data_IF_265295689953
#
_entry.id   IF_265295689953
#
_cell.length_a   1.000
_cell.length_b   1.000
_cell.length_c   1.000
_cell.angle_alpha   90.00
_cell.angle_beta   90.00
_cell.angle_gamma   90.00
#
_symmetry.space_group_name_H-M   'P 1'
#
loop_
_entity.id
_entity.type
_entity.pdbx_description
1 polymer ?
#
# COMPACT_ATOMS: atom_id res chain seq x y z
N UNK A 1 -28.91 31.00 -76.12
CA UNK A 1 -30.06 30.71 -76.00
C UNK A 1 -30.10 29.13 -77.13
N UNK A 2 -29.64 28.14 -76.89
CA UNK A 2 -29.65 26.60 -77.41
C UNK A 2 -30.19 25.80 -76.51
N UNK A 3 -31.40 25.55 -75.75
CA UNK A 3 -31.96 24.22 -75.82
C UNK A 3 -31.75 23.26 -76.87
N UNK A 4 -31.43 21.97 -75.79
CA UNK A 4 -31.31 20.48 -76.72
C UNK A 4 -31.76 19.39 -75.83
N UNK A 5 -33.01 19.13 -75.65
CA UNK A 5 -33.65 17.67 -75.28
C UNK A 5 -33.20 16.69 -74.57
N UNK A 6 -34.00 16.98 -73.41
CA UNK A 6 -34.61 15.82 -72.36
C UNK A 6 -34.70 13.97 -73.34
N UNK A 7 -34.14 13.39 -72.50
CA UNK A 7 -35.03 11.86 -72.26
C UNK A 7 -34.27 11.12 -71.32
N UNK A 8 -34.73 11.03 -69.91
CA UNK A 8 -35.45 9.42 -69.80
C UNK A 8 -34.59 8.08 -70.40
N UNK A 9 -33.93 7.17 -69.18
CA UNK A 9 -34.86 6.56 -67.76
C UNK A 9 -33.81 5.64 -67.28
N UNK A 10 -34.39 5.52 -65.98
CA UNK A 10 -34.50 4.35 -65.30
C UNK A 10 -32.77 3.65 -64.28
N UNK A 11 -33.65 3.64 -63.55
CA UNK A 11 -32.26 2.73 -62.07
C UNK A 11 -31.80 1.38 -62.56
N UNK A 12 -30.45 0.74 -61.55
CA UNK A 12 -30.09 -0.51 -61.52
C UNK A 12 -29.53 -0.23 -60.31
N UNK A 13 -29.93 -1.03 -59.03
CA UNK A 13 -29.55 -1.04 -57.78
C UNK A 13 -28.50 -2.46 -58.03
N UNK A 14 -27.55 -2.73 -56.99
CA UNK A 14 -27.30 -3.77 -56.27
C UNK A 14 -25.67 -4.26 -56.36
N UNK A 15 -25.13 -3.87 -55.71
CA UNK A 15 -23.41 -4.72 -55.12
C UNK A 15 -23.16 -5.97 -55.57
N UNK A 16 -22.02 -5.24 -55.52
CA UNK A 16 -20.71 -6.20 -55.91
C UNK A 16 -19.58 -5.72 -54.84
N UNK A 17 -19.53 -6.61 -53.69
CA UNK A 17 -18.30 -5.92 -52.79
C UNK A 17 -17.40 -6.75 -53.13
N UNK A 18 -16.39 -6.75 -52.60
CA UNK A 18 -14.77 -6.94 -52.50
C UNK A 18 -13.74 -6.69 -53.40
N UNK A 19 -12.41 -6.23 -52.57
CA UNK A 19 -11.35 -6.16 -53.10
C UNK A 19 -10.24 -5.12 -53.11
N UNK A 20 -10.13 -4.37 -52.19
CA UNK A 20 -8.44 -4.16 -51.74
C UNK A 20 -7.78 -2.91 -52.56
N UNK A 21 -7.61 -2.11 -51.88
CA UNK A 21 -6.48 -0.93 -51.81
C UNK A 21 -6.29 0.12 -51.72
N UNK A 22 -5.99 0.29 -50.12
CA UNK A 22 -5.12 1.48 -49.13
C UNK A 22 -5.64 3.10 -49.77
N UNK A 23 -6.57 3.31 -48.80
CA UNK A 23 -6.15 4.46 -48.08
C UNK A 23 -6.24 4.37 -46.52
N UNK A 24 -4.90 4.32 -46.02
CA UNK A 24 -4.97 4.49 -44.25
C UNK A 24 -4.96 5.58 -44.01
N UNK A 25 -6.37 5.81 -43.22
CA UNK A 25 -6.93 7.12 -42.89
C UNK A 25 -6.01 7.53 -41.81
N UNK A 26 -5.05 8.63 -41.36
CA UNK A 26 -4.32 9.01 -40.51
C UNK A 26 -4.68 8.58 -38.76
N UNK A 27 -4.10 7.48 -38.63
CA UNK A 27 -4.87 6.60 -36.88
C UNK A 27 -4.20 7.70 -36.19
N UNK A 28 -4.87 8.96 -35.98
CA UNK A 28 -4.46 9.42 -34.42
C UNK A 28 -3.67 8.60 -33.26
N UNK A 29 -2.05 8.90 -33.06
CA UNK A 29 -1.53 8.08 -32.11
C UNK A 29 -2.51 7.72 -31.09
N UNK A 30 -2.94 6.51 -30.80
CA UNK A 30 -3.23 6.00 -29.71
C UNK A 30 -2.84 6.57 -28.56
N UNK A 31 -3.09 7.99 -27.77
CA UNK A 31 -2.75 8.32 -26.51
C UNK A 31 -3.32 6.59 -25.87
N UNK A 32 -2.95 5.74 -25.71
CA UNK A 32 -2.75 4.80 -24.83
C UNK A 32 -2.59 5.66 -23.51
N UNK A 33 -3.69 6.19 -22.95
CA UNK A 33 -3.30 6.75 -21.40
C UNK A 33 -1.91 5.72 -21.43
N UNK A 34 -1.18 6.31 -20.29
CA UNK A 34 0.16 5.82 -20.16
C UNK A 34 -0.62 4.74 -18.62
N UNK A 35 -0.10 3.38 -19.28
CA UNK A 35 -0.79 2.11 -17.83
C UNK A 35 -0.27 2.91 -16.52
N UNK A 36 -1.35 4.11 -15.66
CA UNK A 36 -0.88 4.90 -14.37
C UNK A 36 -0.46 3.69 -13.97
N UNK A 37 0.78 3.53 -13.29
CA UNK A 37 1.51 2.71 -12.59
C UNK A 37 0.63 1.96 -11.67
N UNK A 38 -0.14 0.75 -12.20
CA UNK A 38 -1.06 0.30 -11.34
C UNK A 38 -0.25 -0.48 -10.17
N UNK A 39 -0.17 -0.03 -9.04
CA UNK A 39 0.35 -0.49 -8.42
C UNK A 39 -0.23 -1.73 -7.22
N UNK A 40 1.04 -2.95 -7.68
CA UNK A 40 0.12 -4.26 -7.24
C UNK A 40 -0.70 -4.24 -5.83
N UNK A 41 -1.76 -4.63 -6.19
CA UNK A 41 -2.58 -5.06 -4.86
C UNK A 41 -2.09 -5.94 -4.00
N UNK A 42 -2.01 -6.40 -2.93
CA UNK A 42 -1.37 -7.36 -2.13
C UNK A 42 -2.78 -8.19 -2.30
N UNK A 43 -2.78 -9.42 -2.94
CA UNK A 43 -3.60 -10.04 -2.24
C UNK A 43 -4.46 -10.72 -0.88
N UNK A 44 -5.17 -11.02 -0.78
CA UNK A 44 -5.46 -11.43 0.65
C UNK A 44 -4.78 -13.06 0.44
N UNK A 45 -4.31 -13.38 1.62
CA UNK A 45 -3.34 -14.57 1.94
C UNK A 45 -2.27 -14.20 1.91
N UNK A 46 -1.40 -13.31 1.13
CA UNK A 46 -0.47 -13.13 0.51
C UNK A 46 0.50 -12.17 1.27
N UNK A 47 1.93 -12.01 1.31
CA UNK A 47 2.89 -11.39 2.12
C UNK A 47 4.03 -10.83 1.41
N UNK A 48 4.49 -9.80 1.72
CA UNK A 48 5.07 -8.48 0.97
C UNK A 48 5.90 -7.95 2.00
N UNK A 49 7.61 -7.52 1.50
CA UNK A 49 8.71 -6.72 2.06
C UNK A 49 8.10 -5.41 1.99
N UNK A 50 7.85 -4.66 2.83
CA UNK A 50 7.84 -3.26 2.69
C UNK A 50 9.65 -2.70 3.28
N UNK A 51 10.03 -1.59 2.72
CA UNK A 51 11.03 -0.72 3.23
C UNK A 51 10.39 0.55 3.28
N UNK A 52 10.51 1.55 4.16
CA UNK A 52 10.74 2.97 4.81
C UNK A 52 11.80 3.84 4.94
N UNK A 53 12.14 4.48 3.87
CA UNK A 53 13.10 5.15 4.19
C UNK A 53 13.05 6.97 4.97
N UNK A 54 13.53 7.15 5.74
CA UNK A 54 12.98 8.48 6.10
C UNK A 54 14.26 9.24 6.71
N UNK A 55 14.88 10.81 6.53
CA UNK A 55 15.66 11.57 6.80
C UNK A 55 14.97 12.74 7.50
N UNK A 56 15.62 13.55 7.97
CA UNK A 56 15.48 14.82 8.46
C UNK A 56 16.50 15.47 8.58
N UNK A 57 16.26 17.51 8.58
CA UNK A 57 17.63 18.18 8.45
C UNK A 57 17.53 18.55 10.25
N UNK A 58 17.14 18.05 11.20
CA UNK A 58 17.36 18.17 12.74
C UNK A 58 16.69 17.21 13.09
N UNK A 59 17.11 16.59 14.47
CA UNK A 59 16.60 15.59 15.88
C UNK A 59 15.55 16.51 16.42
N UNK A 60 14.82 17.28 15.53
CA UNK A 60 13.43 17.43 16.19
C UNK A 60 12.65 17.53 15.31
N UNK A 61 12.62 17.54 14.00
CA UNK A 61 12.02 18.10 12.49
C UNK A 61 11.64 16.68 11.90
N UNK A 62 11.09 15.91 12.15
CA UNK A 62 10.79 14.40 11.37
C UNK A 62 9.50 14.25 11.07
N UNK A 63 9.11 14.19 9.87
CA UNK A 63 8.04 14.05 9.26
C UNK A 63 7.23 12.87 9.19
N UNK A 64 6.35 12.28 9.40
CA UNK A 64 5.25 10.96 9.43
C UNK A 64 5.69 10.64 7.69
N UNK A 65 5.91 9.06 7.19
CA UNK A 65 5.85 8.01 6.34
C UNK A 65 4.84 7.83 5.83
N UNK A 66 3.66 8.00 5.33
CA UNK A 66 2.33 7.62 4.89
C UNK A 66 2.97 6.29 4.57
N UNK A 67 2.22 5.24 4.59
CA UNK A 67 2.60 3.99 3.77
C UNK A 67 1.37 3.16 3.36
N UNK A 68 0.85 2.62 1.96
CA UNK A 68 0.02 2.40 2.12
C UNK A 68 0.12 0.68 1.68
N UNK A 69 -0.24 -0.55 2.63
CA UNK A 69 -0.09 -1.57 3.15
C UNK A 69 -0.76 -2.16 1.83
N UNK A 70 -1.84 -1.78 1.54
CA UNK A 70 -2.72 -2.69 0.50
C UNK A 70 -1.56 -2.84 -1.22
N UNK A 71 -0.89 -1.57 -1.59
CA UNK A 71 -0.16 -1.49 -2.64
C UNK A 71 0.98 -1.55 -2.34
N UNK A 72 1.73 -1.77 -1.07
CA UNK A 72 3.30 -1.71 -0.55
C UNK A 72 4.05 -0.56 -1.39
N UNK A 73 3.61 0.28 -0.51
CA UNK A 73 4.14 1.52 -1.57
C UNK A 73 4.31 3.07 -0.19
N UNK A 74 4.75 3.71 -0.49
CA UNK A 74 4.94 5.53 0.21
C UNK A 74 3.70 6.23 -0.30
N UNK A 75 2.77 6.52 0.53
CA UNK A 75 2.10 7.02 0.06
C UNK A 75 1.86 8.44 0.82
N UNK A 76 1.08 9.52 0.51
CA UNK A 76 0.26 10.58 1.46
C UNK A 76 -1.09 10.72 1.60
N UNK A 77 -1.60 9.70 0.44
CA UNK A 77 -3.21 9.79 0.59
C UNK A 77 -2.98 8.15 0.55
N UNK A 78 -4.69 7.84 1.16
CA UNK A 78 -5.24 6.44 0.98
C UNK A 78 -4.07 5.68 1.64
N UNK A 79 -3.26 5.88 2.60
CA UNK A 79 -2.14 5.26 3.66
C UNK A 79 -2.68 4.77 4.40
N UNK A 80 -2.51 3.36 5.38
CA UNK A 80 -3.66 2.92 6.76
C UNK A 80 -2.37 3.24 7.82
N UNK A 81 -1.33 3.26 7.53
CA UNK A 81 -0.17 3.85 8.45
C UNK A 81 0.95 4.81 8.15
N UNK A 82 1.47 5.70 9.38
CA UNK A 82 2.39 5.95 9.41
C UNK A 82 3.48 5.62 10.07
N UNK A 83 4.64 5.93 9.68
CA UNK A 83 6.29 5.37 10.55
C UNK A 83 6.56 6.96 10.71
N UNK A 84 6.52 7.17 12.03
CA UNK A 84 6.58 8.18 12.79
C UNK A 84 7.96 8.43 13.63
N UNK A 85 8.36 9.79 14.07
CA UNK A 85 9.31 9.89 15.13
C UNK A 85 10.49 9.97 13.96
N UNK A 86 11.43 10.55 15.84
CA UNK A 86 12.76 10.36 15.83
C UNK A 86 13.11 8.48 15.57
N UNK A 87 13.94 7.96 14.53
CA UNK A 87 13.90 6.85 13.95
C UNK A 87 12.59 5.86 13.46
N UNK A 88 11.76 6.77 13.02
CA UNK A 88 10.58 5.89 12.51
C UNK A 88 9.92 4.89 12.58
N UNK A 89 10.53 4.37 13.59
CA UNK A 89 10.08 2.72 13.93
C UNK A 89 8.36 2.52 14.92
N UNK A 90 8.14 4.30 14.84
CA UNK A 90 6.85 3.94 15.67
C UNK A 90 5.55 3.61 14.42
N UNK A 91 4.75 3.19 14.43
CA UNK A 91 4.00 2.74 13.53
C UNK A 91 2.19 3.26 14.05
N UNK A 92 1.71 4.19 13.18
CA UNK A 92 0.15 4.93 13.48
C UNK A 92 -0.49 4.68 13.11
N UNK A 93 -1.93 4.95 13.04
CA UNK A 93 -3.25 4.75 11.91
C UNK A 93 -2.90 6.24 11.25
N UNK A 94 -3.18 6.13 9.63
CA UNK A 94 -3.83 6.85 9.00
C UNK A 94 -5.27 6.97 8.59
N UNK A 95 -6.28 8.21 8.69
CA UNK A 95 -7.14 8.13 8.53
C UNK A 95 -8.05 7.71 9.34
N UNK A 96 -8.86 6.74 8.97
CA UNK A 96 -10.08 5.97 9.73
C UNK A 96 -9.85 4.47 10.18
N UNK A 97 -8.39 4.42 10.27
CA UNK A 97 -8.02 3.04 10.82
C UNK A 97 -7.43 2.65 11.73
N UNK A 98 -7.35 1.34 12.15
CA UNK A 98 -7.75 1.59 13.78
C UNK A 98 -6.41 0.49 14.35
N UNK A 99 -5.48 0.45 15.20
CA UNK A 99 -4.11 -0.41 15.68
C UNK A 99 -4.48 -1.20 16.52
N UNK A 100 -4.43 -2.68 16.46
CA UNK A 100 -3.91 -3.54 17.62
C UNK A 100 -2.25 -4.15 17.35
N UNK A 101 -2.08 -4.69 18.35
CA UNK A 101 -1.15 -5.71 18.77
C UNK A 101 -1.73 -7.33 18.35
N UNK A 102 -1.05 -8.75 18.24
CA UNK A 102 -0.56 -9.82 18.40
C UNK A 102 0.58 -10.16 18.79
N UNK A 103 0.69 -11.13 19.77
CA UNK A 103 1.93 -11.37 19.93
C UNK A 103 1.43 -12.96 19.65
N UNK A 104 2.51 -13.96 19.53
CA UNK A 104 2.21 -15.31 18.85
C UNK A 104 3.51 -16.06 19.55
N UNK A 105 3.63 -17.18 20.61
CA UNK A 105 4.63 -17.38 21.11
C UNK A 105 5.13 -19.11 19.83
N UNK A 106 4.71 -19.25 18.66
CA UNK A 106 4.62 -20.02 17.51
C UNK A 106 4.82 -19.63 16.71
N UNK A 107 4.25 -18.65 16.20
CA UNK A 107 4.21 -17.98 14.71
C UNK A 107 5.69 -17.43 14.48
N UNK A 108 6.67 -17.54 13.59
CA UNK A 108 8.06 -16.83 13.43
C UNK A 108 7.81 -15.90 12.39
N UNK A 109 6.76 -15.41 11.74
CA UNK A 109 6.63 -14.25 10.75
C UNK A 109 5.52 -14.49 10.00
N UNK A 110 5.09 -12.92 10.08
CA UNK A 110 3.46 -12.80 9.52
C UNK A 110 2.83 -13.73 8.20
N UNK A 111 3.85 -14.65 7.20
CA UNK A 111 3.21 -15.68 6.56
C UNK A 111 2.33 -16.64 7.46
N UNK A 112 2.75 -17.26 8.48
CA UNK A 112 2.06 -18.17 9.46
C UNK A 112 0.73 -17.43 9.96
N UNK A 113 0.76 -15.93 10.02
CA UNK A 113 -0.75 -15.47 11.28
C UNK A 113 -1.82 -15.94 9.90
N UNK A 114 -2.98 -15.94 10.66
CA UNK A 114 -4.47 -16.17 10.15
C UNK A 114 -5.36 -15.64 10.80
N UNK A 115 -6.19 -15.41 10.21
CA UNK A 115 -7.45 -14.61 10.41
C UNK A 115 -7.70 -15.21 11.96
N UNK A 116 -7.69 -16.55 12.36
CA UNK A 116 -8.24 -17.05 13.29
C UNK A 116 -7.37 -16.42 14.50
N UNK A 117 -5.87 -16.53 14.00
CA UNK A 117 -5.12 -16.03 15.27
C UNK A 117 -5.43 -14.59 15.86
N UNK A 118 -5.87 -13.88 15.07
CA UNK A 118 -5.94 -12.55 15.41
C UNK A 118 -7.35 -11.86 15.87
N UNK A 119 -8.18 -13.20 16.04
CA UNK A 119 -9.46 -12.99 16.08
C UNK A 119 -9.97 -12.37 17.16
N UNK A 120 -8.95 -12.67 18.27
CA UNK A 120 -9.60 -11.64 19.88
C UNK A 120 -8.95 -10.56 20.10
N UNK A 121 -7.93 -9.98 19.24
CA UNK A 121 -7.39 -8.55 18.68
C UNK A 121 -8.39 -7.46 18.89
N UNK A 122 -8.33 -6.60 19.79
CA UNK A 122 -8.84 -5.53 20.39
C UNK A 122 -8.27 -4.55 19.21
N UNK A 123 -8.95 -3.91 18.89
CA UNK A 123 -8.44 -2.62 17.52
C UNK A 123 -8.98 -1.46 18.14
N UNK A 124 -8.17 -0.73 17.90
CA UNK A 124 -8.37 0.94 18.34
C UNK A 124 -8.11 1.42 19.93
N UNK A 125 -7.54 0.53 20.76
CA UNK A 125 -7.29 0.25 22.16
C UNK A 125 -5.84 1.02 21.93
N UNK A 126 -5.20 1.01 20.90
CA UNK A 126 -3.85 1.74 20.52
C UNK A 126 -4.25 2.65 19.57
N UNK A 127 -3.07 3.91 19.53
CA UNK A 127 -3.04 5.00 18.62
C UNK A 127 -1.62 4.71 18.13
N UNK A 128 -0.90 4.21 19.14
CA UNK A 128 0.69 3.79 18.09
C UNK A 128 1.58 2.53 18.86
N UNK A 129 1.90 1.67 18.18
CA UNK A 129 3.00 0.87 18.67
C UNK A 129 4.17 1.28 17.93
N UNK A 130 5.05 1.63 19.45
CA UNK A 130 6.63 2.26 19.50
C UNK A 130 7.10 1.72 20.35
N UNK A 131 8.61 1.98 21.14
CA UNK A 131 9.36 1.68 21.71
C UNK A 131 8.40 1.08 22.49
N UNK A 132 9.18 0.15 23.42
CA UNK A 132 9.00 -0.39 24.46
C UNK A 132 9.05 0.85 25.46
N UNK A 133 8.38 0.78 26.83
CA UNK A 133 8.86 1.12 28.20
C UNK A 133 8.30 0.86 29.28
N UNK A 134 8.95 0.99 30.66
CA UNK A 134 8.24 0.28 31.90
C UNK A 134 6.98 0.08 32.03
N UNK A 135 5.83 1.16 31.26
CA UNK A 135 4.41 1.23 31.40
C UNK A 135 3.69 1.05 30.14
N UNK A 136 4.39 0.50 29.36
CA UNK A 136 3.45 0.98 27.18
C UNK A 136 4.07 -0.51 26.54
N UNK A 137 3.43 -1.45 26.16
CA UNK A 137 3.62 -2.32 25.51
C UNK A 137 4.05 -1.52 24.16
N UNK A 138 5.21 -1.62 23.53
CA UNK A 138 5.64 -1.72 22.41
C UNK A 138 5.86 -2.33 21.22
N UNK A 139 6.23 -2.39 20.05
CA UNK A 139 7.18 -3.70 18.94
C UNK A 139 8.36 -3.31 18.71
N UNK A 140 9.05 -2.38 19.56
CA UNK A 140 10.58 -2.64 19.24
C UNK A 140 11.31 -1.82 20.89
N UNK A 141 12.40 -2.23 21.14
CA UNK A 141 13.15 -1.68 22.38
C UNK A 141 14.38 -0.81 21.70
N UNK A 142 14.59 -0.10 22.49
CA UNK A 142 15.40 1.22 22.20
C UNK A 142 16.52 1.19 23.59
N UNK A 143 17.90 0.76 23.31
CA UNK A 143 19.12 1.13 23.76
C UNK A 143 19.33 2.82 23.64
N UNK A 144 19.20 3.26 24.83
CA UNK A 144 20.05 4.50 24.81
C UNK A 144 21.53 4.71 24.78
N UNK A 145 21.82 3.50 25.45
CA UNK A 145 23.20 3.39 26.03
C UNK A 145 24.17 2.86 24.26
N UNK A 146 23.70 1.99 23.80
CA UNK A 146 23.95 1.34 22.85
C UNK A 146 23.87 1.94 21.16
N UNK A 147 22.64 2.90 21.64
CA UNK A 147 21.83 3.23 20.29
C UNK A 147 21.41 2.43 19.49
N UNK A 148 20.74 1.40 19.64
CA UNK A 148 20.08 0.10 19.23
C UNK A 148 18.91 -0.18 19.16
N UNK A 149 18.16 -0.39 18.18
CA UNK A 149 16.56 -0.86 18.09
C UNK A 149 16.83 -1.99 17.46
N UNK A 150 15.64 -2.99 18.79
CA UNK A 150 15.37 -4.15 18.12
C UNK A 150 14.44 -4.54 18.26
N UNK A 151 13.51 -5.20 17.10
CA UNK A 151 12.38 -5.36 17.04
C UNK A 151 11.88 -6.77 18.45
N UNK A 152 10.82 -5.94 18.98
CA UNK A 152 10.55 -7.11 20.12
C UNK A 152 9.58 -8.13 18.96
N UNK A 153 10.05 -9.88 18.99
CA UNK A 153 10.41 -11.18 18.53
C UNK A 153 8.81 -11.51 18.61
N UNK A 154 8.03 -12.16 18.04
CA UNK A 154 6.69 -12.65 17.39
C UNK A 154 5.71 -11.92 17.75
N UNK A 155 6.28 -10.02 17.91
CA UNK A 155 5.03 -8.84 18.17
C UNK A 155 4.61 -8.32 16.84
N UNK A 156 3.44 -8.32 16.33
CA UNK A 156 2.48 -8.19 15.50
C UNK A 156 1.96 -7.20 15.11
N UNK A 157 1.86 -5.95 14.48
CA UNK A 157 1.08 -4.32 14.39
C UNK A 157 -0.56 -5.78 13.95
N UNK A 158 -1.46 -5.07 14.52
CA UNK A 158 -2.56 -5.79 13.69
C UNK A 158 -3.44 -4.25 12.52
N UNK A 159 -4.02 -3.93 11.56
CA UNK A 159 -4.24 -2.91 11.15
C UNK A 159 -5.00 -2.71 10.64
N UNK A 160 -6.57 -2.45 11.25
CA UNK A 160 -8.05 -2.82 10.26
C UNK A 160 -8.54 -1.09 10.24
N UNK A 161 -9.59 -1.42 9.34
CA UNK A 161 -10.36 -0.49 8.33
C UNK A 161 -11.91 -0.34 9.37
N UNK A 162 -12.30 -1.01 10.80
CA UNK A 162 -12.57 -1.17 11.57
C UNK A 162 -12.43 -0.96 13.10
N UNK A 163 -13.30 -0.63 13.76
CA UNK A 163 -13.26 -1.35 15.30
C UNK A 163 -13.13 -2.54 15.90
N UNK A 164 -13.28 -3.60 14.65
CA UNK A 164 -13.09 -4.77 15.45
C UNK A 164 -12.65 -5.63 14.20
N UNK A 165 -11.94 -7.31 14.76
CA UNK A 165 -11.55 -7.98 13.88
C UNK A 165 -12.65 -8.60 12.77
N UNK A 166 -14.06 -8.91 13.30
CA UNK A 166 -14.88 -9.03 12.43
C UNK A 166 -15.62 -8.38 11.42
N UNK A 167 -15.76 -6.81 11.96
CA UNK A 167 -15.82 -6.04 11.21
C UNK A 167 -15.30 -5.17 10.28
N UNK A 168 -13.90 -5.62 10.51
CA UNK A 168 -12.66 -4.93 9.71
C UNK A 168 -12.95 -5.48 8.24
N UNK A 169 -12.97 -4.71 7.12
CA UNK A 169 -13.24 -5.45 5.27
C UNK A 169 -12.03 -5.30 4.99
N UNK A 170 -10.94 -4.70 5.72
CA UNK A 170 -9.78 -4.51 5.19
C UNK A 170 -8.63 -5.12 5.98
N UNK A 171 -7.48 -6.15 6.79
CA UNK A 171 -7.13 -6.36 7.80
C UNK A 171 -5.69 -7.18 7.46
N UNK A 172 -4.69 -5.91 7.54
CA UNK A 172 -3.13 -6.18 7.11
C UNK A 172 -2.65 -6.49 8.91
N UNK A 173 -1.36 -7.31 8.32
CA UNK A 173 -0.57 -7.89 10.23
C UNK A 173 0.44 -6.97 9.34
N UNK A 174 1.43 -6.50 10.19
CA UNK A 174 3.09 -6.02 10.12
C UNK A 174 3.76 -6.68 10.84
N UNK A 175 4.47 -7.22 10.44
CA UNK A 175 6.10 -7.50 11.39
C UNK A 175 7.23 -6.13 11.33
N UNK A 176 7.35 -5.98 12.00
CA UNK A 176 8.69 -5.15 12.41
C UNK A 176 9.82 -6.25 12.18
N UNK A 177 10.49 -6.29 10.84
CA UNK A 177 12.43 -6.77 10.76
C UNK A 177 13.80 -6.11 11.64
N UNK A 178 13.33 -4.90 11.13
CA UNK A 178 14.64 -4.14 11.74
C UNK A 178 14.65 -2.79 11.58
N UNK A 179 15.08 -1.50 12.33
CA UNK A 179 15.81 -0.56 11.73
C UNK A 179 16.99 -0.54 12.08
N UNK A 180 17.76 0.39 10.64
CA UNK A 180 18.34 0.69 10.77
C UNK A 180 18.94 2.08 10.53
N UNK A 181 19.95 3.18 11.34
CA UNK A 181 20.43 4.20 11.20
C UNK A 181 21.15 4.78 10.24
N UNK A 182 21.40 5.60 9.66
CA UNK A 182 22.81 5.72 8.48
C UNK A 182 23.01 7.19 8.68
N UNK A 183 23.92 7.87 8.74
CA UNK A 183 24.44 9.30 8.96
C UNK A 183 23.77 9.68 10.74
N UNK A 184 23.44 10.99 10.74
CA UNK A 184 22.95 11.99 11.81
C UNK A 184 21.93 11.84 11.99
N UNK A 185 20.90 11.39 10.72
CA UNK A 185 19.00 11.89 10.93
C UNK A 185 18.57 10.90 9.45
N UNK A 186 19.23 9.63 9.32
CA UNK A 186 18.70 8.91 8.72
C UNK A 186 18.17 7.79 8.99
N UNK A 187 17.11 7.07 8.54
CA UNK A 187 16.47 5.54 9.30
C UNK A 187 16.03 4.78 8.23
N UNK A 188 15.82 3.76 8.02
CA UNK A 188 15.84 2.88 7.27
C UNK A 188 14.53 1.37 8.29
N UNK A 189 13.03 1.50 7.95
CA UNK A 189 12.52 0.41 8.41
C UNK A 189 11.98 -0.70 7.56
N UNK A 190 12.95 -1.94 8.00
CA UNK A 190 12.18 -2.84 7.22
C UNK A 190 11.45 -3.53 7.90
N UNK A 191 10.46 -3.77 7.31
CA UNK A 191 9.01 -4.94 7.82
C UNK A 191 8.43 -5.41 6.53
N UNK A 192 8.00 -6.85 6.88
CA UNK A 192 6.63 -7.72 6.51
C UNK A 192 5.52 -7.17 6.64
N UNK A 193 4.48 -7.39 5.33
CA UNK A 193 3.31 -7.10 5.96
C UNK A 193 2.61 -8.84 4.86
N UNK A 194 1.57 -8.81 5.67
CA UNK A 194 0.32 -9.91 5.49
C UNK A 194 -1.21 -9.41 5.07
N UNK A 195 -1.59 -9.53 4.20
CA UNK A 195 -3.04 -9.40 3.84
C UNK A 195 -3.75 -10.06 4.94
N UNK A 196 -5.02 -10.19 5.60
CA UNK A 196 -5.90 -11.25 5.51
C UNK A 196 -7.34 -11.03 5.64
N UNK A 197 -7.93 -9.37 5.09
CA UNK A 197 -8.91 -9.36 4.31
C UNK A 197 -8.57 -8.14 3.45
#
# INVERSE_FOLDING_TARGET
MKMKFLKLTFAVATLAILGTACKKDAVQPDNKLALQNTTAALAVGDTEAGVVNNSSTSPTSWTPVGYDLLNNVVASTGNQVNFDSNFNGNITIAGSNSLGYYDSPSVTNVSGITLADVSSVTLGAISTLGNNTSTTVGWYNYDRITRTITPVAKRYAVVGNGSTIAGSTRLYVVQLDGITTSGTYNTTVNFHTKRLK
#
